data_IF_496667563326
#
_entry.id   IF_496667563326
#
_cell.length_a   1.000
_cell.length_b   1.000
_cell.length_c   1.000
_cell.angle_alpha   90.00
_cell.angle_beta   90.00
_cell.angle_gamma   90.00
#
_symmetry.space_group_name_H-M   'P 1'
#
loop_
_entity.id
_entity.type
_entity.pdbx_description
1 polymer ?
#
# COMPACT_ATOMS: atom_id res chain seq x y z
N UNK A 1 -51.69 24.55 -49.81
CA UNK A 1 -50.79 24.49 -49.17
C UNK A 1 -51.01 24.65 -47.55
N UNK A 2 -50.49 23.95 -46.88
CA UNK A 2 -50.20 23.20 -45.53
C UNK A 2 -48.89 22.59 -45.23
N UNK A 3 -48.04 23.33 -44.82
CA UNK A 3 -46.97 23.46 -44.12
C UNK A 3 -46.35 22.58 -43.14
N UNK A 4 -46.80 21.90 -42.49
CA UNK A 4 -47.41 20.72 -41.62
C UNK A 4 -46.66 19.15 -41.90
N UNK A 5 -45.57 19.59 -43.05
CA UNK A 5 -44.80 17.76 -43.59
C UNK A 5 -43.46 17.89 -43.55
N UNK A 6 -43.02 18.95 -43.11
CA UNK A 6 -41.28 19.54 -43.08
C UNK A 6 -40.72 19.62 -41.55
N UNK A 7 -41.55 19.74 -40.80
CA UNK A 7 -41.38 19.92 -39.39
C UNK A 7 -40.47 18.57 -38.72
N UNK A 8 -40.94 17.23 -39.31
CA UNK A 8 -41.02 15.96 -38.17
C UNK A 8 -39.74 15.28 -38.88
N UNK A 9 -38.97 15.85 -40.37
CA UNK A 9 -38.18 15.08 -40.18
C UNK A 9 -36.41 15.64 -40.06
N UNK A 10 -36.26 17.27 -39.12
CA UNK A 10 -35.06 17.55 -38.84
C UNK A 10 -34.89 17.74 -37.81
N UNK A 11 -36.21 16.78 -36.86
CA UNK A 11 -35.74 16.70 -35.24
C UNK A 11 -35.53 15.44 -34.89
N UNK A 12 -35.43 14.30 -35.81
CA UNK A 12 -35.02 12.79 -35.27
C UNK A 12 -33.28 12.40 -35.30
N UNK A 13 -32.85 13.36 -36.14
CA UNK A 13 -31.11 13.04 -36.53
C UNK A 13 -30.09 14.51 -35.43
N UNK A 14 -30.78 14.51 -34.76
CA UNK A 14 -30.77 15.10 -33.19
C UNK A 14 -30.40 14.37 -32.02
N UNK A 15 -31.50 13.00 -32.43
CA UNK A 15 -31.66 11.97 -31.38
C UNK A 15 -30.23 11.36 -30.86
N UNK A 16 -29.31 11.41 -31.58
CA UNK A 16 -27.90 10.48 -31.67
C UNK A 16 -26.49 11.56 -31.47
N UNK A 17 -27.00 12.33 -31.24
CA UNK A 17 -25.20 13.19 -30.71
C UNK A 17 -25.56 13.79 -29.52
N UNK A 18 -26.36 13.61 -28.15
CA UNK A 18 -26.15 14.37 -27.36
C UNK A 18 -25.64 12.86 -25.73
N UNK A 19 -25.83 11.48 -26.80
CA UNK A 19 -25.45 10.51 -25.66
C UNK A 19 -23.87 10.00 -25.52
N UNK A 20 -23.07 11.07 -26.52
CA UNK A 20 -21.63 10.50 -26.60
C UNK A 20 -21.11 11.50 -25.59
N UNK A 21 -21.42 12.94 -25.02
CA UNK A 21 -20.77 13.61 -24.72
C UNK A 21 -20.88 13.81 -22.75
N UNK A 22 -21.59 12.78 -22.36
CA UNK A 22 -21.81 12.63 -20.55
C UNK A 22 -20.52 11.73 -20.21
N UNK A 23 -19.39 11.01 -20.87
CA UNK A 23 -18.49 9.92 -20.50
C UNK A 23 -17.45 10.25 -20.66
N UNK A 24 -16.71 11.55 -20.63
CA UNK A 24 -15.23 12.12 -20.66
C UNK A 24 -15.16 12.72 -19.50
N UNK A 25 -16.03 12.91 -18.22
CA UNK A 25 -15.21 12.50 -16.93
C UNK A 25 -14.67 11.38 -16.71
N UNK A 26 -13.00 11.72 -16.53
CA UNK A 26 -11.76 10.81 -15.80
C UNK A 26 -12.74 10.61 -14.85
N UNK A 27 -12.85 9.24 -14.46
CA UNK A 27 -13.09 8.29 -13.32
C UNK A 27 -12.73 9.29 -12.23
N UNK A 28 -13.26 10.34 -11.86
CA UNK A 28 -12.92 10.46 -10.39
C UNK A 28 -13.28 9.84 -9.39
N UNK A 29 -11.75 9.39 -8.91
CA UNK A 29 -11.61 8.00 -7.80
C UNK A 29 -13.11 8.49 -7.03
N UNK A 30 -13.61 7.04 -7.30
CA UNK A 30 -14.75 6.97 -5.87
C UNK A 30 -13.84 6.47 -4.62
N UNK A 31 -13.86 7.63 -4.22
CA UNK A 31 -12.99 7.27 -3.00
C UNK A 31 -13.95 6.55 -1.72
N UNK A 32 -13.43 5.66 -1.15
CA UNK A 32 -13.93 4.70 -0.31
C UNK A 32 -14.84 5.77 0.67
N UNK A 33 -16.40 5.57 0.40
CA UNK A 33 -17.12 6.94 0.99
C UNK A 33 -17.43 7.24 2.92
N UNK A 34 -16.59 5.88 3.22
CA UNK A 34 -16.95 5.99 4.31
C UNK A 34 -15.02 6.11 5.13
N UNK A 35 -14.60 6.31 4.66
CA UNK A 35 -13.16 6.69 5.37
C UNK A 35 -12.64 7.76 6.48
N UNK A 36 -12.58 7.19 7.26
CA UNK A 36 -12.16 7.55 8.42
C UNK A 36 -10.52 7.98 8.47
N UNK A 37 -9.74 9.15 8.97
CA UNK A 37 -8.19 9.51 9.19
C UNK A 37 -8.28 10.10 10.83
N UNK A 38 -7.26 8.69 11.29
CA UNK A 38 -7.42 9.12 12.88
C UNK A 38 -5.67 9.40 12.95
N UNK A 39 -5.26 10.69 13.95
CA UNK A 39 -3.98 10.90 13.83
C UNK A 39 -3.54 10.47 15.46
N UNK A 40 -2.48 10.06 15.67
CA UNK A 40 -1.86 9.80 17.13
C UNK A 40 -0.59 10.52 17.05
N UNK A 41 -0.30 11.09 18.33
CA UNK A 41 0.97 11.66 18.68
C UNK A 41 1.00 11.91 20.11
N UNK A 42 1.80 12.09 20.45
CA UNK A 42 2.31 11.48 22.00
C UNK A 42 2.02 12.97 22.24
N UNK A 43 1.33 13.26 23.27
CA UNK A 43 1.11 14.38 23.72
C UNK A 43 -0.55 15.46 23.74
N UNK A 44 -0.57 15.52 22.28
CA UNK A 44 -1.70 15.42 21.63
C UNK A 44 -3.38 14.98 21.74
N UNK A 45 -4.42 15.64 21.68
CA UNK A 45 -5.54 14.80 21.60
C UNK A 45 -5.77 14.05 20.30
N UNK A 46 -5.77 12.81 20.06
CA UNK A 46 -6.14 12.27 18.74
C UNK A 46 -7.40 12.76 18.30
N UNK A 47 -7.62 12.72 16.81
CA UNK A 47 -8.09 13.55 16.22
C UNK A 47 -8.47 12.63 14.78
N UNK A 48 -9.77 12.35 14.89
CA UNK A 48 -10.49 11.97 13.24
C UNK A 48 -11.26 12.69 12.34
N UNK A 49 -10.31 12.73 11.36
CA UNK A 49 -10.38 13.60 10.11
C UNK A 49 -9.99 15.62 10.75
N UNK A 50 -9.15 15.34 11.11
CA UNK A 50 -8.51 16.36 12.11
C UNK A 50 -9.32 16.83 13.13
N UNK A 51 -10.71 16.31 13.64
CA UNK A 51 -11.37 17.38 14.50
C UNK A 51 -10.69 15.91 15.81
N UNK A 52 -10.96 16.40 16.96
CA UNK A 52 -10.68 16.14 18.22
C UNK A 52 -11.38 15.03 18.48
N UNK A 53 -11.11 13.99 18.66
CA UNK A 53 -12.19 12.41 18.99
C UNK A 53 -12.59 13.59 20.94
N UNK A 54 -14.39 13.02 20.85
CA UNK A 54 -15.06 13.31 21.81
C UNK A 54 -14.59 12.42 23.07
N UNK A 55 -13.93 13.70 23.91
CA UNK A 55 -13.92 12.93 25.33
C UNK A 55 -12.41 12.21 25.51
N UNK A 56 -11.38 12.45 24.45
CA UNK A 56 -10.46 12.05 25.03
C UNK A 56 -9.40 12.75 25.20
N UNK A 57 -8.80 12.30 26.00
CA UNK A 57 -7.35 12.55 26.63
C UNK A 57 -6.22 12.86 25.60
N UNK A 58 -5.25 13.50 26.38
CA UNK A 58 -3.72 13.87 25.39
C UNK A 58 -3.51 11.93 25.16
N UNK A 59 -3.26 11.80 23.97
CA UNK A 59 -2.05 10.56 23.54
C UNK A 59 -0.89 10.15 24.06
N UNK A 60 -1.08 9.00 24.59
CA UNK A 60 0.22 8.78 25.41
C UNK A 60 0.81 7.22 25.61
N UNK A 61 0.50 6.28 24.33
CA UNK A 61 1.30 5.40 23.60
C UNK A 61 2.33 5.32 22.46
N UNK A 62 2.63 6.61 22.11
CA UNK A 62 3.84 6.40 21.78
C UNK A 62 5.36 5.82 22.72
N UNK A 63 5.65 4.78 22.56
CA UNK A 63 6.96 4.09 22.98
C UNK A 63 7.99 4.08 22.11
N UNK A 64 9.16 4.78 22.42
CA UNK A 64 10.34 4.57 21.49
C UNK A 64 11.21 4.95 22.61
N UNK A 65 12.83 4.24 22.18
CA UNK A 65 13.61 4.09 22.27
C UNK A 65 14.92 3.76 21.30
N UNK A 66 16.29 4.14 21.45
CA UNK A 66 17.54 3.62 20.87
C UNK A 66 18.49 3.00 21.88
N UNK A 67 19.39 2.34 20.77
CA UNK A 67 20.65 1.37 21.44
C UNK A 67 21.58 1.68 20.77
N UNK A 68 22.68 1.45 21.58
CA UNK A 68 24.31 2.11 20.73
C UNK A 68 25.08 1.59 21.37
N UNK A 69 26.07 0.73 20.33
CA UNK A 69 27.03 -0.42 20.19
C UNK A 69 28.46 0.28 21.14
N UNK A 70 28.22 1.42 21.38
CA UNK A 70 29.58 2.10 22.34
C UNK A 70 29.21 2.50 23.80
N UNK A 71 27.82 2.35 23.78
CA UNK A 71 27.43 2.35 25.01
C UNK A 71 26.66 0.84 25.59
N UNK A 72 27.09 -0.04 25.41
CA UNK A 72 26.05 -1.75 25.33
C UNK A 72 25.35 -1.99 26.34
N UNK A 73 25.39 -0.91 27.82
CA UNK A 73 24.74 -1.21 28.91
C UNK A 73 23.59 -0.48 29.38
N UNK A 74 23.56 0.86 28.68
CA UNK A 74 23.27 1.61 28.49
C UNK A 74 21.61 1.59 27.96
N UNK A 75 20.42 2.24 28.79
CA UNK A 75 19.17 2.38 27.99
C UNK A 75 18.60 4.03 27.96
N UNK A 76 18.37 4.14 26.76
CA UNK A 76 18.23 6.00 26.46
C UNK A 76 16.54 5.96 26.29
N UNK A 77 16.07 5.62 27.73
CA UNK A 77 14.80 5.18 27.56
C UNK A 77 13.66 6.65 28.04
N UNK A 78 14.84 8.00 27.86
CA UNK A 78 13.87 9.26 27.74
C UNK A 78 14.73 10.31 26.81
N UNK A 79 15.70 9.89 26.02
CA UNK A 79 16.44 10.95 24.90
C UNK A 79 15.40 11.37 24.17
N UNK A 80 15.43 12.77 23.93
CA UNK A 80 14.64 13.96 22.92
C UNK A 80 14.91 13.24 21.27
N UNK A 81 15.85 12.69 21.04
CA UNK A 81 16.37 11.97 19.68
C UNK A 81 16.58 10.57 19.43
N UNK A 82 15.99 9.94 18.95
CA UNK A 82 16.79 8.55 18.65
C UNK A 82 17.24 8.35 17.74
N UNK A 83 18.45 7.43 17.65
CA UNK A 83 19.31 7.38 16.82
C UNK A 83 19.29 5.96 16.12
N UNK A 84 19.58 5.90 14.84
CA UNK A 84 19.69 4.67 14.21
C UNK A 84 20.61 5.01 12.92
N UNK A 85 21.09 3.50 12.37
CA UNK A 85 22.16 3.45 11.43
C UNK A 85 23.28 3.30 12.50
N UNK A 86 24.13 3.96 11.63
CA UNK A 86 26.10 3.51 12.06
C UNK A 86 26.38 4.90 11.28
N UNK A 87 27.84 5.36 12.06
CA UNK A 87 28.45 6.24 11.66
C UNK A 87 29.99 5.94 11.59
N UNK A 88 30.87 6.11 10.28
CA UNK A 88 32.07 5.72 10.79
C UNK A 88 32.74 6.84 11.73
N UNK A 89 32.45 7.33 12.84
CA UNK A 89 32.88 8.42 13.33
C UNK A 89 33.88 9.04 13.65
N UNK A 90 34.67 9.46 13.20
CA UNK A 90 36.46 9.86 13.74
C UNK A 90 37.36 8.76 14.18
N UNK A 91 37.15 7.64 13.33
CA UNK A 91 38.33 6.42 13.49
C UNK A 91 37.58 5.70 14.35
N UNK A 92 35.99 5.94 14.92
CA UNK A 92 35.95 4.26 15.23
C UNK A 92 35.06 3.19 13.99
N UNK A 93 35.68 2.51 14.09
CA UNK A 93 35.08 1.38 13.50
C UNK A 93 34.38 0.54 14.11
N UNK A 94 33.01 0.59 14.08
CA UNK A 94 31.61 0.18 14.84
C UNK A 94 30.87 0.74 15.57
N UNK A 95 30.73 2.01 15.03
CA UNK A 95 29.51 2.78 15.41
C UNK A 95 28.22 2.34 14.82
N UNK A 96 27.34 2.18 15.41
CA UNK A 96 25.79 1.49 15.08
C UNK A 96 24.80 1.44 16.59
N UNK A 97 23.58 1.70 16.06
CA UNK A 97 22.45 2.38 16.88
C UNK A 97 21.51 1.63 16.29
N UNK A 98 20.73 1.02 17.18
CA UNK A 98 18.96 0.95 16.82
C UNK A 98 17.83 1.40 17.26
N UNK A 99 16.86 1.87 16.39
CA UNK A 99 16.26 2.52 17.31
C UNK A 99 14.66 1.10 17.17
N UNK A 100 13.85 1.31 18.30
CA UNK A 100 12.93 1.16 18.63
C UNK A 100 11.17 1.99 18.64
N UNK A 101 10.00 1.83 18.16
CA UNK A 101 8.97 2.33 18.57
C UNK A 101 7.55 1.58 18.57
N UNK A 102 6.97 1.95 18.90
CA UNK A 102 5.63 1.56 18.73
C UNK A 102 4.52 2.26 19.46
N UNK A 103 3.53 2.04 19.14
CA UNK A 103 2.20 2.98 19.36
C UNK A 103 1.06 1.87 20.28
N UNK A 104 1.09 2.07 21.54
CA UNK A 104 0.03 1.17 22.66
C UNK A 104 -1.39 2.07 22.59
N UNK A 105 -2.41 1.06 22.39
CA UNK A 105 -3.58 1.40 22.76
C UNK A 105 -4.25 2.58 21.44
N UNK A 106 -3.62 2.52 20.42
CA UNK A 106 -4.32 2.91 19.29
C UNK A 106 -5.82 2.44 18.66
N UNK A 107 -6.18 0.80 19.05
CA UNK A 107 -7.42 0.28 19.14
C UNK A 107 -8.10 0.61 19.97
N UNK A 108 -8.33 1.85 20.52
CA UNK A 108 -9.02 2.49 21.65
C UNK A 108 -9.76 3.29 20.77
N UNK A 109 -9.07 3.88 19.73
CA UNK A 109 -9.19 4.85 18.99
C UNK A 109 -10.00 4.36 17.87
N UNK A 110 -9.86 3.21 17.43
CA UNK A 110 -11.22 2.53 16.57
C UNK A 110 -11.78 1.28 16.81
N UNK A 111 -12.88 1.81 16.03
CA UNK A 111 -13.73 1.07 16.29
C UNK A 111 -13.69 -0.49 16.09
N UNK A 112 -14.03 -1.40 16.90
CA UNK A 112 -14.03 -3.03 16.73
C UNK A 112 -13.87 -3.40 15.53
N UNK A 113 -14.56 -3.28 14.42
CA UNK A 113 -15.06 -3.36 13.40
C UNK A 113 -14.42 -2.53 11.91
N UNK A 114 -13.57 -1.28 12.34
CA UNK A 114 -12.42 -0.69 11.48
C UNK A 114 -12.10 -1.67 10.41
N UNK A 115 -11.70 -1.28 9.18
CA UNK A 115 -10.75 -2.03 8.35
C UNK A 115 -9.74 -0.83 8.36
N UNK A 116 -8.41 -1.01 8.28
CA UNK A 116 -7.56 -0.24 8.54
C UNK A 116 -7.28 -0.42 6.61
N UNK A 117 -7.43 0.54 5.84
CA UNK A 117 -7.06 0.97 4.58
C UNK A 117 -5.53 1.04 4.15
N UNK A 118 -5.09 2.56 5.06
CA UNK A 118 -3.99 2.47 5.17
C UNK A 118 -3.23 3.44 6.64
N UNK A 119 -2.29 2.98 6.91
CA UNK A 119 -1.30 3.16 7.80
C UNK A 119 -0.13 4.15 7.74
N UNK A 120 0.61 5.03 8.56
CA UNK A 120 1.78 5.92 8.06
C UNK A 120 2.21 6.28 9.34
N UNK A 121 3.48 5.68 9.59
CA UNK A 121 4.33 6.32 10.57
C UNK A 121 4.68 7.58 9.84
N UNK A 122 4.47 8.65 10.22
CA UNK A 122 5.49 10.07 9.98
C UNK A 122 7.00 10.54 11.25
N UNK A 123 8.18 10.58 10.71
CA UNK A 123 9.10 10.54 12.04
C UNK A 123 9.77 11.46 11.39
N UNK A 124 10.17 13.11 11.97
CA UNK A 124 10.30 13.95 12.24
C UNK A 124 12.62 13.99 12.02
N UNK A 125 12.85 14.13 11.24
CA UNK A 125 14.26 14.13 11.55
C UNK A 125 14.67 14.95 12.12
N UNK A 126 15.95 14.76 13.00
CA UNK A 126 16.52 16.08 14.22
C UNK A 126 17.94 16.22 13.37
N UNK A 127 18.34 15.41 12.17
CA UNK A 127 19.47 15.82 11.84
C UNK A 127 20.79 14.31 11.45
N UNK A 128 20.67 14.21 9.98
CA UNK A 128 21.53 12.74 9.68
C UNK A 128 23.03 13.32 10.26
N UNK A 129 24.06 12.68 10.69
CA UNK A 129 25.08 13.63 11.32
C UNK A 129 26.44 12.81 9.91
N UNK A 130 26.25 11.88 8.90
CA UNK A 130 27.35 11.81 7.89
C UNK A 130 26.72 11.45 6.75
N UNK A 131 27.30 12.47 5.52
CA UNK A 131 27.51 12.05 3.37
C UNK A 131 27.46 10.69 3.49
N UNK A 132 26.90 10.01 3.06
CA UNK A 132 27.21 8.59 2.12
C UNK A 132 26.84 7.77 3.09
N UNK A 133 26.00 6.43 2.84
CA UNK A 133 25.25 5.67 3.67
C UNK A 133 24.00 4.62 2.77
N UNK A 134 24.77 3.47 3.19
CA UNK A 134 23.51 2.44 2.83
C UNK A 134 22.21 2.64 3.49
N UNK A 135 21.38 2.44 2.93
CA UNK A 135 19.69 2.23 3.83
C UNK A 135 19.93 2.33 5.46
N UNK A 136 18.88 2.58 5.69
CA UNK A 136 18.59 1.94 7.19
C UNK A 136 17.36 0.83 6.86
N UNK A 137 17.30 0.07 7.58
CA UNK A 137 16.96 -1.74 7.50
C UNK A 137 15.42 -1.40 8.00
N UNK A 138 14.53 -1.85 8.02
CA UNK A 138 13.02 -1.59 9.02
C UNK A 138 12.64 -3.23 8.84
N UNK A 139 12.77 -3.23 10.44
CA UNK A 139 12.13 -4.72 10.69
C UNK A 139 10.71 -4.97 11.63
N UNK A 140 9.93 -5.88 11.70
CA UNK A 140 9.18 -5.97 12.56
C UNK A 140 9.52 -6.43 13.88
N UNK A 141 9.08 -6.42 15.03
CA UNK A 141 9.33 -7.02 16.49
C UNK A 141 8.55 -8.22 16.60
N UNK A 142 9.38 -9.43 16.87
CA UNK A 142 8.76 -10.81 17.26
C UNK A 142 8.72 -11.05 18.91
N UNK A 143 9.34 -9.88 19.54
CA UNK A 143 9.50 -9.83 20.81
C UNK A 143 8.67 -8.35 21.56
N UNK A 144 8.37 -8.99 22.69
CA UNK A 144 8.25 -7.38 23.12
C UNK A 144 9.15 -6.64 24.26
N UNK A 145 9.36 -5.98 23.99
CA UNK A 145 10.46 -4.89 24.68
C UNK A 145 10.26 -3.73 26.02
N UNK A 146 10.30 -3.07 26.60
CA UNK A 146 10.59 -1.84 27.02
C UNK A 146 11.40 -1.40 26.69
N UNK A 147 11.64 0.25 26.93
CA UNK A 147 12.76 1.33 27.10
C UNK A 147 14.18 1.00 27.82
N UNK A 148 14.31 0.18 28.67
CA UNK A 148 15.53 -0.15 29.48
C UNK A 148 16.10 -1.19 28.45
N UNK A 149 15.50 -1.09 27.00
CA UNK A 149 16.82 -2.20 26.40
C UNK A 149 17.67 -1.40 26.01
N UNK A 150 19.08 -2.39 26.23
CA UNK A 150 20.21 -2.17 26.00
C UNK A 150 20.80 -2.57 24.77
N UNK A 151 21.89 -2.23 23.99
CA UNK A 151 22.30 -3.38 22.86
C UNK A 151 23.11 -4.35 23.61
N UNK A 152 23.42 -4.97 24.49
CA UNK A 152 23.54 -6.43 25.18
C UNK A 152 21.75 -7.00 25.55
N UNK A 153 21.18 -6.43 25.52
CA UNK A 153 19.64 -7.13 25.83
C UNK A 153 18.96 -6.49 24.80
N UNK A 154 18.85 -6.72 23.71
CA UNK A 154 18.33 -5.88 22.36
C UNK A 154 17.71 -7.34 22.16
N UNK A 155 15.98 -6.68 21.79
CA UNK A 155 15.07 -7.81 21.49
C UNK A 155 15.47 -8.09 20.17
N UNK A 156 14.73 -9.91 20.02
CA UNK A 156 14.81 -10.23 18.72
C UNK A 156 14.06 -9.65 17.90
N UNK A 157 14.47 -9.45 16.68
CA UNK A 157 13.55 -8.74 15.37
C UNK A 157 13.03 -9.90 14.57
N UNK A 158 12.10 -9.74 13.44
CA UNK A 158 11.28 -11.03 12.93
C UNK A 158 12.19 -10.51 11.33
N UNK A 159 11.63 -10.73 10.45
CA UNK A 159 12.32 -10.14 8.80
C UNK A 159 11.86 -9.01 8.74
N UNK A 160 12.69 -8.48 8.06
CA UNK A 160 13.34 -7.58 7.31
C UNK A 160 11.97 -6.94 6.20
N UNK A 161 11.15 -6.02 6.64
CA UNK A 161 9.83 -5.29 5.98
C UNK A 161 9.95 -3.89 5.25
N UNK A 162 11.06 -3.40 5.55
CA UNK A 162 11.87 -2.41 4.67
C UNK A 162 12.80 -1.99 4.57
N UNK A 163 13.67 -1.20 3.73
CA UNK A 163 14.90 -0.41 3.72
C UNK A 163 14.69 0.79 3.20
N UNK A 164 15.43 1.66 3.64
CA UNK A 164 15.68 3.01 3.54
C UNK A 164 16.65 3.67 2.69
N UNK A 165 16.86 3.16 1.32
CA UNK A 165 17.98 3.67 0.47
C UNK A 165 17.99 4.92 0.00
N UNK A 166 18.79 5.80 0.37
CA UNK A 166 18.90 6.89 0.14
C UNK A 166 19.75 7.19 -1.07
N UNK A 167 18.85 8.28 -1.88
CA UNK A 167 19.55 9.08 -3.41
C UNK A 167 18.53 10.40 -3.09
N UNK A 168 19.93 11.47 -3.19
CA UNK A 168 20.67 11.19 -3.61
C UNK A 168 21.72 11.54 -2.13
N UNK A 169 22.98 10.66 -1.79
CA UNK A 169 23.90 10.57 -0.59
C UNK A 169 23.72 11.78 0.26
N UNK A 170 23.26 13.29 0.26
CA UNK A 170 23.00 14.11 1.49
C UNK A 170 22.31 13.98 2.22
N UNK A 171 22.67 14.52 3.85
CA UNK A 171 22.46 14.41 5.04
C UNK A 171 20.87 14.85 4.61
N UNK A 172 20.15 14.12 5.58
CA UNK A 172 18.73 14.20 5.95
C UNK A 172 18.52 15.66 6.66
N UNK A 173 18.00 16.99 6.80
CA UNK A 173 18.32 18.08 7.36
C UNK A 173 16.95 17.94 8.42
N UNK A 174 17.27 18.48 9.62
CA UNK A 174 17.10 18.92 10.71
C UNK A 174 15.02 19.38 10.36
N UNK A 175 14.26 18.65 10.93
CA UNK A 175 12.85 19.33 10.34
C UNK A 175 12.47 18.81 8.90
N UNK A 176 13.25 17.63 8.48
CA UNK A 176 12.63 17.06 7.14
C UNK A 176 11.92 15.71 7.59
N UNK A 177 10.63 15.63 7.06
CA UNK A 177 9.48 14.23 7.46
C UNK A 177 9.91 12.76 6.83
N UNK A 178 10.06 12.24 7.49
CA UNK A 178 9.79 10.37 6.43
C UNK A 178 8.65 10.01 7.06
N UNK A 179 8.23 9.26 5.91
CA UNK A 179 7.08 8.74 6.08
C UNK A 179 7.34 6.95 5.87
N UNK A 180 7.16 6.04 6.75
CA UNK A 180 6.71 4.82 6.74
C UNK A 180 5.45 4.40 6.49
N UNK A 181 5.15 3.41 5.82
CA UNK A 181 3.72 3.14 5.86
C UNK A 181 3.32 1.52 6.93
N UNK A 182 2.76 1.63 7.16
CA UNK A 182 2.58 0.07 8.81
C UNK A 182 0.93 -0.39 7.95
N UNK A 183 0.61 -0.21 7.06
CA UNK A 183 -0.89 -0.24 6.50
C UNK A 183 -1.26 -1.96 6.93
N UNK A 184 -0.49 -3.11 6.04
CA UNK A 184 -0.35 -4.30 6.93
C UNK A 184 -0.01 -4.91 8.32
N UNK A 185 1.06 -4.13 9.26
CA UNK A 185 1.38 -4.33 10.42
C UNK A 185 -0.18 -3.76 11.00
N UNK A 186 0.00 -2.76 11.23
CA UNK A 186 -1.71 -2.40 11.67
C UNK A 186 -2.53 -2.85 11.29
N UNK A 187 -2.79 -3.15 10.32
CA UNK A 187 -4.34 -4.02 9.93
C UNK A 187 -4.09 -5.14 10.90
N UNK A 188 -2.60 -6.16 10.83
CA UNK A 188 -2.77 -7.36 11.18
C UNK A 188 -2.66 -7.33 13.42
N UNK A 189 -1.77 -5.87 13.84
CA UNK A 189 -1.94 -5.78 15.01
C UNK A 189 -3.67 -5.34 15.41
N UNK A 190 -4.54 -4.62 14.29
CA UNK A 190 -5.90 -4.57 14.84
C UNK A 190 -6.59 -5.50 15.05
N UNK A 191 -6.43 -6.61 14.00
CA UNK A 191 -6.80 -7.86 13.87
C UNK A 191 -6.62 -9.11 14.87
N UNK A 192 -5.34 -8.63 15.71
CA UNK A 192 -5.04 -9.60 16.36
C UNK A 192 -4.47 -10.74 15.90
N UNK A 193 -3.95 -10.94 14.61
CA UNK A 193 -3.46 -11.43 13.47
C UNK A 193 -1.83 -11.56 14.13
N UNK A 194 -1.70 -10.49 14.72
CA UNK A 194 -0.07 -10.19 14.96
C UNK A 194 -0.62 -9.11 16.59
N UNK A 195 0.73 -9.81 17.26
CA UNK A 195 0.76 -8.88 18.94
C UNK A 195 1.85 -7.47 18.48
N UNK A 196 1.26 -6.38 18.73
CA UNK A 196 1.83 -4.79 18.64
C UNK A 196 2.72 -5.36 19.87
N UNK A 197 4.10 -5.42 18.86
CA UNK A 197 5.45 -5.02 19.41
C UNK A 197 6.20 -4.25 18.39
N UNK A 198 5.50 -3.36 17.87
CA UNK A 198 6.36 -2.26 16.95
C UNK A 198 7.23 -2.84 15.58
N UNK A 199 8.17 -1.74 15.57
CA UNK A 199 9.18 -2.04 14.76
C UNK A 199 10.47 -1.81 15.26
N UNK A 200 11.62 -2.05 14.54
CA UNK A 200 12.92 -1.54 14.86
C UNK A 200 13.37 -0.65 13.11
N UNK A 201 14.33 -0.05 14.05
CA UNK A 201 15.16 0.89 12.63
C UNK A 201 16.32 0.72 12.90
N UNK A 202 17.40 -0.22 11.90
CA UNK A 202 18.83 -0.80 12.02
C UNK A 202 19.31 -0.29 10.71
N UNK A 203 20.85 -0.21 10.97
CA UNK A 203 22.02 -0.58 10.00
C UNK A 203 21.89 -1.91 9.08
N UNK A 204 22.33 -1.94 8.33
CA UNK A 204 23.03 -3.20 7.75
C UNK A 204 23.90 -3.37 8.31
N UNK A 205 24.22 -4.06 9.61
CA UNK A 205 25.43 -4.19 10.59
C UNK A 205 26.47 -5.23 9.66
N UNK A 206 26.68 -5.43 8.38
CA UNK A 206 27.64 -6.43 7.52
C UNK A 206 27.64 -5.02 6.41
N UNK A 207 27.28 -4.64 6.36
CA UNK A 207 27.72 -3.39 4.99
C UNK A 207 28.81 -2.30 5.11
N UNK A 208 29.32 -2.02 4.19
CA UNK A 208 30.47 -0.96 4.66
C UNK A 208 30.20 0.44 4.39
N UNK A 209 29.00 0.81 4.48
CA UNK A 209 28.61 2.00 4.22
C UNK A 209 27.31 2.86 5.42
N UNK A 210 28.07 2.91 6.25
CA UNK A 210 26.93 3.60 7.50
C UNK A 210 26.88 5.05 7.69
N UNK A 211 25.58 5.38 7.27
CA UNK A 211 25.39 6.97 7.75
C UNK A 211 24.78 7.08 8.90
N UNK A 212 24.88 7.45 10.01
CA UNK A 212 23.81 7.59 11.39
C UNK A 212 22.71 9.05 11.01
N UNK A 213 21.49 8.01 11.60
CA UNK A 213 20.23 8.68 11.07
C UNK A 213 19.90 8.71 12.58
N UNK A 214 18.82 9.94 12.51
CA UNK A 214 17.96 10.28 13.54
C UNK A 214 16.65 10.67 13.66
N UNK A 215 15.75 10.45 14.26
CA UNK A 215 14.44 11.06 14.22
C UNK A 215 13.68 11.55 15.58
N UNK A 216 13.26 12.54 16.01
CA UNK A 216 12.82 13.19 17.44
C UNK A 216 11.84 12.14 17.81
N UNK A 217 12.19 11.94 19.11
CA UNK A 217 11.25 11.03 20.06
C UNK A 217 10.32 10.94 20.05
N UNK A 218 9.32 10.31 21.10
CA UNK A 218 8.22 10.94 22.02
C UNK A 218 8.48 11.68 23.18
N UNK A 219 9.77 12.02 23.57
CA UNK A 219 10.00 12.75 24.50
C UNK A 219 10.47 14.26 24.07
N UNK A 220 10.55 14.42 22.57
CA UNK A 220 10.90 16.13 21.94
C UNK A 220 10.04 16.85 22.92
N UNK A 221 11.04 18.16 22.80
CA UNK A 221 9.99 19.27 23.43
C UNK A 221 9.15 19.89 22.95
N UNK A 222 9.17 19.81 21.19
CA UNK A 222 8.24 20.53 20.45
C UNK A 222 7.10 19.15 20.09
N UNK A 223 5.67 18.94 20.53
CA UNK A 223 4.39 18.12 19.92
C UNK A 223 5.01 18.07 18.63
N UNK A 224 4.77 19.35 17.75
CA UNK A 224 4.86 18.84 16.48
C UNK A 224 5.80 18.38 15.69
N UNK A 225 7.79 17.81 16.48
CA UNK A 225 8.12 17.17 16.31
C UNK A 225 8.21 15.52 16.09
N UNK A 226 7.72 15.15 17.26
CA UNK A 226 7.41 13.50 18.00
C UNK A 226 6.60 12.67 16.66
N UNK A 227 6.81 11.60 16.73
CA UNK A 227 6.34 10.60 15.87
C UNK A 227 4.83 10.74 15.62
N UNK A 228 4.47 10.52 14.38
CA UNK A 228 3.02 10.74 14.52
C UNK A 228 2.26 9.25 13.48
N UNK A 229 2.09 8.60 14.10
CA UNK A 229 0.45 7.38 13.49
C UNK A 229 -0.69 7.79 12.82
N UNK A 230 -0.66 7.91 11.78
CA UNK A 230 -1.72 8.12 11.02
C UNK A 230 -2.56 6.56 10.37
N UNK A 231 -3.88 6.60 10.52
CA UNK A 231 -4.17 5.80 10.63
C UNK A 231 -6.18 5.73 9.79
N UNK A 232 -5.31 6.18 8.00
CA UNK A 232 -7.17 5.71 7.16
C UNK A 232 -7.85 4.51 7.39
N UNK A 233 -9.26 4.50 8.34
CA UNK A 233 -9.76 3.13 7.88
C UNK A 233 -11.10 3.66 7.92
N UNK A 234 -11.89 2.39 6.94
CA UNK A 234 -13.42 2.62 6.69
C UNK A 234 -13.92 2.27 7.90
N UNK A 235 -14.88 1.94 8.09
CA UNK A 235 -16.23 1.51 8.66
C UNK A 235 -16.74 0.28 8.41
N UNK A 236 -16.98 -1.00 8.57
CA UNK A 236 -17.98 -2.02 7.93
C UNK A 236 -19.12 -1.41 9.36
N UNK A 237 -20.47 -1.36 8.73
CA UNK A 237 -21.59 -1.46 9.29
C UNK A 237 -21.21 -0.32 10.43
N UNK A 238 -22.25 0.56 9.64
CA UNK A 238 -22.52 1.78 10.28
C UNK A 238 -24.25 1.69 9.58
N UNK A 239 -25.29 1.07 10.05
CA UNK A 239 -26.82 1.14 9.68
C UNK A 239 -26.75 2.87 9.38
N UNK A 240 -27.03 3.13 7.58
CA UNK A 240 -27.68 3.68 6.85
C UNK A 240 -26.75 5.50 6.33
N UNK A 241 -25.65 5.46 5.81
CA UNK A 241 -25.58 6.05 5.46
C UNK A 241 -25.34 5.92 4.24
N UNK A 242 -26.41 6.86 3.84
CA UNK A 242 -26.92 7.34 2.53
C UNK A 242 -25.73 7.44 1.33
N UNK A 243 -25.70 6.60 0.32
CA UNK A 243 -24.97 6.55 -0.65
C UNK A 243 -25.43 7.16 -1.91
N UNK A 244 -25.05 8.74 -2.73
CA UNK A 244 -25.73 9.43 -3.34
C UNK A 244 -25.97 8.89 -4.90
N UNK A 245 -24.86 7.71 -5.07
CA UNK A 245 -25.08 7.26 -6.36
C UNK A 245 -26.43 5.62 -6.51
N UNK A 246 -26.93 5.58 -5.38
CA UNK A 246 -27.93 4.40 -5.47
C UNK A 246 -29.09 5.15 -4.42
N UNK A 247 -29.75 5.63 -5.56
CA UNK A 247 -31.35 6.37 -4.78
C UNK A 247 -32.13 5.06 -4.64
N UNK A 248 -32.86 4.91 -2.95
CA UNK A 248 -33.31 4.46 -2.96
C UNK A 248 -34.03 2.19 -2.02
N UNK A 249 -32.88 2.70 -1.64
CA UNK A 249 -32.85 0.87 -1.05
C UNK A 249 -31.97 0.65 0.28
N UNK A 250 -32.35 0.54 1.70
CA UNK A 250 -30.86 0.31 2.44
C UNK A 250 -29.88 -0.80 2.44
N UNK A 251 -29.00 -0.86 2.57
CA UNK A 251 -28.16 -2.07 2.31
C UNK A 251 -26.72 -1.82 2.90
N UNK A 252 -26.19 -3.14 2.88
CA UNK A 252 -25.23 -3.39 3.85
C UNK A 252 -24.21 -3.18 3.25
N UNK A 253 -22.93 -2.23 3.50
CA UNK A 253 -21.48 -2.05 3.11
C UNK A 253 -20.42 -2.81 3.73
N UNK A 254 -19.73 -3.83 2.93
CA UNK A 254 -18.59 -4.36 3.65
C UNK A 254 -17.36 -4.15 2.63
N UNK A 255 -16.16 -4.30 3.26
CA UNK A 255 -14.92 -4.53 2.99
C UNK A 255 -14.08 -5.43 3.03
N UNK A 256 -14.11 -6.30 2.08
CA UNK A 256 -12.91 -6.94 1.93
C UNK A 256 -11.77 -7.53 1.95
N UNK A 257 -10.68 -7.74 2.43
CA UNK A 257 -9.14 -8.09 2.14
C UNK A 257 -8.77 -9.64 1.77
N UNK A 258 -7.95 -9.37 0.68
CA UNK A 258 -7.94 -10.63 -0.11
C UNK A 258 -6.00 -10.47 0.02
N UNK A 259 -5.12 -11.69 0.68
CA UNK A 259 -3.80 -11.37 0.48
C UNK A 259 -2.93 -12.83 0.15
N UNK A 260 -2.33 -13.00 -0.54
CA UNK A 260 -1.63 -14.00 -0.55
C UNK A 260 -1.98 -15.29 -1.49
N UNK A 261 -1.61 -16.39 -1.99
CA UNK A 261 -1.59 -17.43 -3.23
C UNK A 261 -2.83 -18.01 -3.27
N UNK A 262 -3.69 -18.11 -2.51
CA UNK A 262 -5.41 -18.06 -2.74
C UNK A 262 -5.73 -17.54 -3.58
N UNK A 263 -5.81 -16.09 -3.46
CA UNK A 263 -6.18 -15.04 -4.55
C UNK A 263 -5.11 -14.44 -5.38
N UNK A 264 -4.23 -14.90 -5.71
CA UNK A 264 -3.39 -14.25 -6.52
C UNK A 264 -2.42 -14.99 -7.36
N UNK A 265 -2.08 -15.32 -8.77
CA UNK A 265 -0.87 -15.79 -9.32
C UNK A 265 0.24 -14.46 -9.30
N UNK A 266 1.36 -15.01 -9.13
CA UNK A 266 2.33 -13.51 -9.68
C UNK A 266 3.67 -14.84 -9.83
N UNK A 267 4.57 -13.56 -10.91
CA UNK A 267 5.32 -14.03 -11.16
C UNK A 267 6.83 -12.73 -11.39
N UNK A 268 7.88 -13.15 -11.80
CA UNK A 268 9.27 -12.40 -12.11
C UNK A 268 9.53 -12.27 -13.56
N UNK A 269 9.34 -11.21 -14.31
CA UNK A 269 9.96 -11.65 -15.56
C UNK A 269 11.76 -10.87 -15.39
N UNK A 270 12.17 -11.22 -15.80
CA UNK A 270 14.17 -10.53 -16.29
C UNK A 270 14.97 -11.20 -17.22
N UNK A 271 15.63 -10.48 -17.94
CA UNK A 271 16.48 -10.59 -19.55
C UNK A 271 17.10 -11.85 -18.86
N UNK A 272 18.25 -11.68 -17.90
CA UNK A 272 18.94 -12.98 -17.47
C UNK A 272 18.32 -14.03 -16.88
N UNK A 273 17.10 -13.60 -16.27
CA UNK A 273 16.33 -14.88 -15.90
C UNK A 273 14.92 -14.72 -16.05
N UNK A 274 14.33 -15.86 -16.46
CA UNK A 274 12.77 -16.01 -16.56
C UNK A 274 12.02 -16.51 -15.49
N UNK A 275 10.49 -16.33 -15.32
CA UNK A 275 9.78 -17.13 -14.93
C UNK A 275 10.38 -17.39 -13.30
N UNK A 276 9.75 -16.42 -12.52
CA UNK A 276 10.18 -17.31 -11.01
C UNK A 276 8.99 -16.83 -9.86
N UNK A 277 7.99 -17.55 -9.88
CA UNK A 277 6.74 -18.22 -9.62
C UNK A 277 7.17 -18.63 -7.90
N UNK A 278 8.67 -18.73 -7.17
CA UNK A 278 8.74 -19.25 -6.29
C UNK A 278 9.44 -17.60 -5.70
N UNK A 279 9.86 -16.28 -6.00
CA UNK A 279 10.40 -15.54 -6.05
C UNK A 279 9.14 -14.70 -4.70
N UNK A 280 9.66 -14.36 -3.79
CA UNK A 280 9.11 -13.73 -2.64
C UNK A 280 8.96 -12.23 -2.99
N UNK A 281 9.97 -11.58 -4.36
CA UNK A 281 10.28 -9.97 -4.25
C UNK A 281 11.02 -10.11 -5.45
N UNK A 282 9.96 -9.02 -6.55
CA UNK A 282 10.27 -8.87 -7.64
C UNK A 282 11.17 -7.28 -7.31
N UNK A 283 12.29 -7.27 -8.58
CA UNK A 283 13.40 -6.49 -8.92
C UNK A 283 12.73 -5.48 -9.82
N UNK A 284 12.12 -4.23 -9.99
CA UNK A 284 11.95 -3.55 -11.23
C UNK A 284 12.87 -3.00 -11.79
N UNK A 285 14.58 -3.35 -11.64
CA UNK A 285 15.45 -2.62 -12.04
C UNK A 285 15.68 -1.83 -13.51
N UNK A 286 15.71 -1.33 -14.24
CA UNK A 286 15.96 -0.90 -15.17
C UNK A 286 17.67 -0.51 -15.77
N UNK A 287 18.63 -0.53 -14.77
CA UNK A 287 19.80 0.21 -15.00
C UNK A 287 20.50 -0.75 -15.98
N UNK A 288 20.97 0.00 -16.70
CA UNK A 288 22.34 0.36 -18.18
C UNK A 288 21.63 -0.53 -19.32
N UNK A 289 21.88 0.21 -20.61
CA UNK A 289 21.13 -0.38 -22.21
C UNK A 289 21.36 -1.92 -22.14
N UNK A 290 22.24 -2.80 -21.71
CA UNK A 290 22.14 -3.69 -21.76
C UNK A 290 21.37 -4.75 -20.58
N UNK A 291 20.28 -4.17 -19.54
CA UNK A 291 19.51 -5.12 -19.01
C UNK A 291 17.95 -4.94 -19.63
N UNK A 292 17.49 -5.49 -20.22
CA UNK A 292 15.82 -5.65 -20.12
C UNK A 292 15.10 -4.66 -18.75
N UNK A 293 14.03 -4.24 -18.93
CA UNK A 293 13.22 -3.52 -17.50
C UNK A 293 12.88 -4.87 -17.12
N UNK A 294 12.94 -5.47 -16.09
CA UNK A 294 12.48 -6.30 -14.87
C UNK A 294 11.21 -6.06 -14.75
N UNK A 295 10.06 -6.50 -15.01
CA UNK A 295 8.75 -6.49 -14.57
C UNK A 295 7.44 -7.48 -13.48
N UNK A 296 7.43 -6.77 -12.47
CA UNK A 296 6.17 -8.18 -12.01
C UNK A 296 5.02 -8.28 -13.20
N UNK A 297 5.02 -9.39 -12.93
CA UNK A 297 3.06 -10.29 -13.15
C UNK A 297 2.42 -10.66 -12.22
N UNK A 298 1.48 -9.51 -12.26
CA UNK A 298 0.22 -10.19 -11.11
C UNK A 298 -1.09 -10.43 -11.69
N UNK A 299 -1.51 -11.31 -11.30
CA UNK A 299 -3.14 -11.78 -11.80
C UNK A 299 -4.07 -12.12 -10.11
N UNK A 300 -4.96 -11.36 -10.17
CA UNK A 300 -5.96 -12.09 -9.59
C UNK A 300 -7.09 -13.02 -9.89
N UNK A 301 -7.30 -14.19 -8.91
CA UNK A 301 -7.85 -15.26 -9.87
C UNK A 301 -9.27 -15.03 -8.97
N UNK A 302 -10.14 -14.19 -10.28
CA UNK A 302 -11.48 -13.79 -9.98
C UNK A 302 -12.26 -15.37 -9.98
N UNK A 303 -12.09 -16.17 -9.78
CA UNK A 303 -12.95 -17.93 -9.82
C UNK A 303 -13.92 -17.38 -8.54
N UNK A 304 -12.59 -17.42 -7.08
CA UNK A 304 -12.78 -17.09 -5.74
C UNK A 304 -14.15 -15.81 -5.47
N UNK A 305 -14.39 -15.10 -6.35
CA UNK A 305 -14.69 -13.58 -6.00
C UNK A 305 -16.15 -13.67 -6.97
N UNK A 306 -16.49 -14.23 -8.64
CA UNK A 306 -17.32 -14.52 -8.84
C UNK A 306 -18.60 -15.03 -8.35
N UNK A 307 -18.26 -15.94 -7.25
CA UNK A 307 -19.49 -16.73 -6.61
C UNK A 307 -20.22 -15.53 -5.55
N UNK A 308 -19.85 -14.94 -5.57
CA UNK A 308 -20.74 -13.75 -4.25
C UNK A 308 -20.57 -12.48 -4.65
N UNK A 309 -19.74 -11.76 -6.07
CA UNK A 309 -19.78 -10.52 -6.73
C UNK A 309 -20.36 -10.58 -7.97
N UNK A 310 -21.94 -10.06 -8.10
CA UNK A 310 -22.40 -9.78 -9.13
C UNK A 310 -21.75 -9.32 -9.92
N UNK A 311 -22.31 -9.97 -11.75
CA UNK A 311 -22.10 -8.90 -12.88
C UNK A 311 -22.66 -7.20 -12.76
N UNK A 312 -22.44 -6.35 -13.52
CA UNK A 312 -22.93 -5.42 -13.89
C UNK A 312 -24.01 -5.53 -14.61
N UNK A 313 -24.42 -6.64 -15.18
CA UNK A 313 -25.64 -6.64 -16.00
C UNK A 313 -26.48 -7.69 -14.99
N UNK A 314 -26.46 -8.04 -14.08
CA UNK A 314 -27.02 -8.41 -12.97
C UNK A 314 -28.18 -7.82 -12.29
N UNK A 315 -29.21 -8.34 -12.06
CA UNK A 315 -30.34 -7.31 -11.12
C UNK A 315 -30.22 -7.45 -10.00
N UNK A 316 -30.51 -6.14 -9.55
CA UNK A 316 -30.46 -5.79 -8.21
C UNK A 316 -31.19 -7.13 -7.13
N UNK A 317 -30.69 -8.03 -6.73
CA UNK A 317 -31.07 -9.32 -5.34
C UNK A 317 -30.77 -8.92 -4.40
N UNK A 318 -31.48 -8.99 -3.21
CA UNK A 318 -31.36 -9.35 -1.68
C UNK A 318 -30.09 -10.62 -1.93
N UNK A 319 -28.92 -10.29 -0.83
CA UNK A 319 -27.37 -11.38 -0.67
C UNK A 319 -26.88 -11.01 -1.52
N UNK A 320 -26.98 -10.79 -3.08
CA UNK A 320 -26.00 -10.49 -3.91
C UNK A 320 -25.15 -9.12 -3.95
N UNK A 321 -23.63 -9.74 -3.60
CA UNK A 321 -22.87 -8.14 -3.51
C UNK A 321 -22.56 -7.22 -4.47
N UNK A 322 -22.06 -6.33 -4.41
CA UNK A 322 -21.89 -5.18 -5.53
C UNK A 322 -20.68 -4.76 -5.54
N UNK A 323 -20.09 -5.15 -6.89
CA UNK A 323 -18.22 -4.05 -6.36
C UNK A 323 -19.09 -2.58 -5.91
N UNK A 324 -18.11 -1.89 -5.06
CA UNK A 324 -18.75 -0.43 -5.16
C UNK A 324 -16.75 0.22 -5.22
N UNK A 325 -15.85 -0.57 -4.90
CA UNK A 325 -14.28 -0.10 -5.08
C UNK A 325 -13.92 -1.31 -5.19
N UNK A 326 -12.58 -1.15 -5.54
CA UNK A 326 -11.32 -2.10 -5.61
C UNK A 326 -10.21 -1.37 -5.17
N UNK A 327 -9.44 -2.01 -4.49
CA UNK A 327 -8.24 -1.44 -4.48
C UNK A 327 -6.98 -2.48 -4.05
N UNK A 328 -5.75 -2.28 -5.66
CA UNK A 328 -4.41 -3.38 -5.24
C UNK A 328 -3.56 -2.64 -4.55
N UNK A 329 -2.95 -3.31 -3.76
CA UNK A 329 -2.42 -2.48 -2.85
C UNK A 329 -0.76 -3.58 -2.63
N UNK A 330 0.11 -3.06 -3.09
CA UNK A 330 1.62 -3.82 -3.43
C UNK A 330 2.73 -3.06 -2.66
N UNK A 331 3.04 -4.37 -1.63
CA UNK A 331 4.30 -3.58 -0.45
C UNK A 331 5.38 -3.38 -1.78
N UNK A 332 6.53 -2.55 -1.27
CA UNK A 332 7.67 -2.54 -1.68
C UNK A 332 8.96 -2.48 -0.53
N UNK A 333 9.91 -3.50 -0.93
CA UNK A 333 11.02 -3.93 0.27
C UNK A 333 11.77 -2.94 0.34
N UNK A 334 12.39 -2.61 -1.10
CA UNK A 334 13.72 -1.56 -1.26
C UNK A 334 13.17 -0.16 -2.27
N UNK A 335 13.35 0.76 -2.40
CA UNK A 335 12.69 1.76 -3.29
C UNK A 335 14.37 2.54 -3.43
N UNK A 336 14.62 3.08 -4.75
CA UNK A 336 15.46 3.70 -5.20
C UNK A 336 14.88 4.52 -6.03
N UNK A 337 13.88 4.59 -7.16
CA UNK A 337 13.28 5.75 -7.63
C UNK A 337 11.76 6.04 -7.29
N UNK A 338 11.56 7.30 -7.99
CA UNK A 338 10.87 7.95 -7.06
C UNK A 338 9.96 7.84 -8.09
N UNK A 339 9.27 6.74 -8.95
CA UNK A 339 7.60 6.16 -9.57
C UNK A 339 7.88 4.45 -9.84
N UNK A 340 6.55 4.19 -10.11
CA UNK A 340 6.90 2.93 -11.12
C UNK A 340 5.20 2.84 -11.04
N UNK A 341 4.56 1.91 -11.98
CA UNK A 341 3.54 2.33 -12.92
C UNK A 341 2.67 0.50 -12.99
N UNK A 342 1.69 0.73 -13.08
CA UNK A 342 0.40 -0.36 -12.91
C UNK A 342 -0.31 -0.35 -14.72
N UNK A 343 -0.25 -1.22 -15.02
CA UNK A 343 -0.81 -1.59 -16.13
C UNK A 343 -1.56 -2.60 -16.29
N UNK A 344 -2.75 -3.03 -17.27
CA UNK A 344 -3.29 -4.74 -17.30
C UNK A 344 -2.58 -4.85 -18.56
N UNK A 345 -2.14 -6.34 -18.69
CA UNK A 345 -1.69 -6.48 -19.93
C UNK A 345 -2.28 -6.81 -20.85
N UNK A 346 -1.93 -6.79 -21.94
CA UNK A 346 -2.88 -6.96 -23.36
C UNK A 346 -3.04 -8.41 -23.51
N UNK A 347 -2.24 -9.41 -23.29
CA UNK A 347 -2.62 -10.86 -23.26
C UNK A 347 -2.90 -11.42 -21.98
N UNK A 348 -3.21 -12.80 -21.56
CA UNK A 348 -3.46 -13.88 -20.91
C UNK A 348 -2.07 -14.28 -20.86
N UNK A 349 -1.75 -14.84 -19.96
CA UNK A 349 -0.14 -15.13 -19.59
C UNK A 349 -0.52 -16.56 -18.42
N UNK A 350 0.54 -17.87 -18.39
CA UNK A 350 1.05 -18.26 -17.56
C UNK A 350 1.74 -18.05 -16.60
N UNK A 351 1.09 -18.08 -15.17
CA UNK A 351 2.34 -17.78 -14.13
C UNK A 351 3.87 -19.03 -14.03
N UNK A 352 3.77 -19.90 -13.92
CA UNK A 352 4.62 -21.05 -14.47
C UNK A 352 5.36 -21.54 -15.90
N UNK A 353 4.70 -20.56 -16.80
CA UNK A 353 5.61 -20.93 -18.33
C UNK A 353 6.02 -19.55 -18.65
N UNK A 354 5.34 -18.17 -18.48
CA UNK A 354 5.78 -17.11 -18.95
C UNK A 354 6.86 -16.59 -18.95
N UNK A 355 7.78 -16.15 -20.31
CA UNK A 355 8.93 -15.52 -20.40
C UNK A 355 9.13 -13.88 -21.27
N UNK A 356 9.90 -13.54 -20.96
CA UNK A 356 9.95 -12.38 -21.69
C UNK A 356 9.74 -12.36 -23.57
N UNK A 357 9.95 -13.71 -23.79
CA UNK A 357 9.55 -13.88 -25.46
C UNK A 357 8.00 -14.73 -25.79
N UNK A 358 7.92 -15.70 -24.69
CA UNK A 358 6.35 -16.59 -24.34
C UNK A 358 5.72 -15.94 -23.48
N UNK A 359 4.32 -16.21 -23.68
CA UNK A 359 3.12 -15.86 -22.49
C UNK A 359 2.90 -17.42 -21.83
N UNK A 360 3.17 -18.22 -22.31
CA UNK A 360 2.79 -19.54 -21.87
C UNK A 360 3.48 -20.68 -22.10
N UNK A 361 4.60 -20.86 -21.99
CA UNK A 361 5.30 -21.20 -22.93
C UNK A 361 5.31 -22.14 -24.32
N UNK A 362 4.58 -21.50 -25.16
CA UNK A 362 3.85 -22.37 -26.30
C UNK A 362 3.69 -21.26 -27.49
N UNK A 363 3.26 -19.97 -26.64
CA UNK A 363 2.45 -19.03 -27.70
C UNK A 363 3.72 -17.90 -27.45
N UNK A 364 4.11 -17.16 -28.19
CA UNK A 364 4.95 -15.42 -28.40
C UNK A 364 3.74 -14.72 -27.86
N UNK A 365 4.44 -13.78 -27.16
CA UNK A 365 3.72 -12.31 -27.10
C UNK A 365 3.33 -11.37 -28.52
N UNK A 366 2.25 -11.11 -28.87
CA UNK A 366 1.38 -10.33 -29.63
C UNK A 366 2.82 -9.15 -30.66
N UNK A 367 3.00 -8.39 -29.09
CA UNK A 367 4.39 -7.31 -28.99
C UNK A 367 4.95 -7.51 -27.81
N UNK A 368 6.16 -8.04 -28.37
CA UNK A 368 7.35 -8.23 -27.58
C UNK A 368 8.01 -7.40 -26.59
N UNK A 369 8.41 -7.97 -25.25
CA UNK A 369 9.00 -6.92 -24.59
C UNK A 369 10.18 -6.32 -24.94
N UNK A 370 10.40 -5.35 -24.80
CA UNK A 370 11.48 -4.66 -25.11
C UNK A 370 12.36 -3.65 -24.03
N UNK A 371 13.73 -3.32 -24.44
CA UNK A 371 14.98 -3.09 -23.41
C UNK A 371 13.41 -1.61 -22.92
N UNK A 372 13.59 -0.81 -23.70
CA UNK A 372 13.42 0.73 -23.84
C UNK A 372 11.93 0.67 -23.24
N UNK A 373 10.66 -0.34 -23.46
CA UNK A 373 8.61 0.32 -23.21
C UNK A 373 8.76 -0.79 -22.58
N UNK A 374 6.99 -0.77 -22.00
CA UNK A 374 6.20 -1.91 -21.65
C UNK A 374 5.71 -2.28 -23.08
N UNK A 375 5.75 -3.16 -23.99
CA UNK A 375 4.93 -3.05 -24.86
C UNK A 375 3.84 -3.95 -25.05
N UNK A 376 3.31 -5.00 -23.95
CA UNK A 376 2.53 -5.90 -23.94
C UNK A 376 1.65 -5.26 -23.08
N UNK A 377 1.04 -3.96 -22.62
CA UNK A 377 0.45 -3.65 -21.93
C UNK A 377 -1.42 -3.20 -23.02
N UNK A 378 -2.49 -2.94 -22.33
CA UNK A 378 -3.64 -2.59 -22.91
C UNK A 378 -4.40 -1.07 -22.40
N UNK A 379 -4.06 -0.95 -21.12
CA UNK A 379 -4.50 -0.15 -20.42
C UNK A 379 -3.67 0.84 -19.19
N UNK A 380 -3.41 1.98 -19.25
CA UNK A 380 -2.52 2.56 -18.01
C UNK A 380 -3.32 2.87 -16.95
N UNK A 381 -2.81 1.96 -15.61
CA UNK A 381 -3.63 1.70 -14.37
C UNK A 381 -3.20 2.98 -13.68
N UNK A 382 -2.42 3.74 -13.84
CA UNK A 382 -1.87 5.04 -13.15
C UNK A 382 -0.43 4.90 -12.80
N UNK A 383 0.41 5.99 -12.84
CA UNK A 383 1.68 5.85 -12.25
C UNK A 383 1.78 6.07 -10.62
N UNK A 384 2.24 5.59 -9.48
CA UNK A 384 2.29 6.26 -8.37
C UNK A 384 4.01 6.90 -8.34
N UNK A 385 3.79 8.27 -8.18
CA UNK A 385 4.48 8.94 -8.03
C UNK A 385 5.38 9.14 -6.15
N UNK A 386 6.83 9.28 -6.06
CA UNK A 386 7.26 9.61 -4.79
C UNK A 386 7.98 10.64 -4.29
N UNK A 387 7.55 12.05 -3.70
CA UNK A 387 8.33 13.19 -3.23
C UNK A 387 9.59 12.65 -2.54
N UNK A 388 9.29 11.60 -2.02
CA UNK A 388 10.88 11.46 -1.02
C UNK A 388 11.14 9.99 -1.19
N UNK A 389 12.16 9.40 -1.09
CA UNK A 389 12.30 7.57 -0.84
C UNK A 389 11.34 7.09 0.05
N UNK A 390 10.00 6.75 -0.50
CA UNK A 390 9.07 6.19 0.53
C UNK A 390 9.17 4.65 1.01
N UNK A 391 9.63 4.38 1.76
CA UNK A 391 10.25 2.90 2.65
C UNK A 391 9.08 1.71 3.19
N UNK A 392 9.07 0.47 2.55
CA UNK A 392 8.13 -0.19 3.05
C UNK A 392 6.78 0.07 2.93
N UNK A 393 6.55 0.39 1.67
CA UNK A 393 5.06 0.99 1.67
C UNK A 393 4.21 -0.06 0.75
N UNK A 394 2.93 0.21 0.92
CA UNK A 394 2.02 -0.63 0.51
C UNK A 394 1.13 0.54 -0.70
N UNK A 395 1.96 0.93 -1.96
CA UNK A 395 0.97 0.94 -3.24
C UNK A 395 -0.47 0.96 -3.45
N UNK A 396 -1.11 1.85 -3.36
CA UNK A 396 -2.72 1.87 -3.80
C UNK A 396 -2.90 2.12 -5.49
N UNK A 397 -4.01 1.18 -5.92
CA UNK A 397 -4.22 1.33 -7.24
C UNK A 397 -5.58 1.13 -7.07
N UNK A 398 -6.60 2.39 -8.21
CA UNK A 398 -7.89 1.75 -8.34
C UNK A 398 -7.88 0.71 -9.34
N UNK A 399 -8.45 -0.41 -9.10
CA UNK A 399 -8.55 -1.56 -10.03
C UNK A 399 -10.18 -1.62 -10.43
N UNK A 400 -10.86 -0.48 -9.54
CA UNK A 400 -12.57 -1.03 -9.75
C UNK A 400 -13.16 -1.54 -10.97
N UNK A 401 -12.99 -0.91 -12.22
CA UNK A 401 -13.43 -1.24 -13.34
C UNK A 401 -12.48 -2.14 -13.43
N UNK A 402 -11.63 -2.47 -13.69
CA UNK A 402 -10.71 -3.67 -14.40
C UNK A 402 -11.44 -5.16 -13.63
N UNK A 403 -11.48 -4.75 -12.20
CA UNK A 403 -12.03 -5.93 -11.02
C UNK A 403 -13.69 -6.45 -11.85
N UNK A 404 -14.12 -5.16 -12.45
CA UNK A 404 -15.54 -5.51 -12.60
C UNK A 404 -15.84 -6.28 -13.84
N UNK A 405 -14.71 -6.10 -14.68
CA UNK A 405 -14.86 -6.30 -16.68
C UNK A 405 -14.44 -7.54 -16.22
N UNK A 406 -13.21 -8.38 -15.39
CA UNK A 406 -13.32 -9.55 -15.27
C UNK A 406 -14.48 -10.39 -14.14
N UNK A 407 -15.02 -10.07 -12.89
CA UNK A 407 -16.45 -10.43 -13.18
C UNK A 407 -17.50 -10.46 -14.56
N UNK A 408 -17.55 -9.81 -14.92
CA UNK A 408 -18.52 -9.51 -15.70
C UNK A 408 -18.28 -10.73 -17.28
N UNK A 409 -16.99 -11.12 -17.03
CA UNK A 409 -16.30 -12.00 -17.84
C UNK A 409 -15.63 -11.66 -18.94
N UNK A 410 -15.18 -10.61 -19.15
CA UNK A 410 -13.84 -10.28 -20.23
C UNK A 410 -13.08 -10.62 -19.77
N UNK A 411 -11.51 -11.57 -20.42
CA UNK A 411 -10.90 -11.69 -20.26
C UNK A 411 -9.65 -11.20 -19.28
N UNK A 412 -9.42 -12.32 -18.38
CA UNK A 412 -8.91 -11.79 -16.94
C UNK A 412 -6.94 -11.82 -17.71
N UNK A 413 -6.50 -10.63 -18.28
CA UNK A 413 -4.89 -10.53 -18.66
C UNK A 413 -4.27 -10.75 -17.75
N UNK A 414 -4.63 -10.25 -16.68
CA UNK A 414 -3.78 -10.12 -15.48
C UNK A 414 -3.14 -8.63 -15.57
N UNK A 415 -1.95 -8.58 -14.78
CA UNK A 415 -1.29 -6.84 -14.25
C UNK A 415 -0.29 -6.89 -14.78
N UNK A 416 0.57 -5.75 -15.06
CA UNK A 416 2.01 -5.65 -15.18
C UNK A 416 2.34 -4.28 -13.76
N UNK A 417 3.27 -4.66 -13.59
CA UNK A 417 4.17 -3.51 -12.79
C UNK A 417 5.74 -3.68 -13.23
N UNK A 418 5.92 -2.23 -13.18
CA UNK A 418 7.10 -1.76 -13.64
C UNK A 418 7.49 0.05 -14.48
N UNK A 419 8.83 -0.08 -15.04
CA UNK A 419 8.90 1.41 -15.31
C UNK A 419 8.54 1.37 -16.95
N UNK A 420 7.98 2.67 -17.46
CA UNK A 420 7.66 2.95 -18.62
C UNK A 420 9.42 3.87 -19.11
N UNK A 421 9.86 4.00 -18.29
CA UNK A 421 11.38 4.27 -19.16
C UNK A 421 12.71 3.51 -18.86
N UNK A 422 13.78 3.46 -19.47
CA UNK A 422 14.72 2.85 -19.37
C UNK A 422 15.91 3.24 -18.22
N UNK A 423 15.40 4.25 -17.34
CA UNK A 423 16.29 5.07 -16.42
C UNK A 423 15.50 5.18 -14.88
N UNK A 424 15.58 3.58 -14.49
CA UNK A 424 14.30 3.57 -13.15
C UNK A 424 16.27 2.85 -12.27
N UNK A 425 16.43 3.03 -11.49
CA UNK A 425 17.08 2.04 -10.04
C UNK A 425 15.99 1.20 -9.32
N UNK A 426 17.01 0.28 -8.46
CA UNK A 426 16.59 -0.53 -7.74
C UNK A 426 14.93 -0.35 -6.92
N UNK A 427 13.97 -0.99 -7.09
CA UNK A 427 12.67 -1.02 -6.70
C UNK A 427 12.24 -2.81 -6.43
N UNK A 428 12.27 -2.88 -5.27
CA UNK A 428 11.91 -4.18 -4.76
C UNK A 428 10.13 -4.43 -4.06
N UNK A 429 9.65 -5.30 -4.90
CA UNK A 429 7.96 -5.30 -4.79
C UNK A 429 8.06 -6.69 -4.34
N UNK A 430 6.87 -6.95 -3.15
CA UNK A 430 6.98 -8.04 -2.64
C UNK A 430 5.74 -8.86 -3.12
N UNK A 431 5.99 -10.31 -3.54
CA UNK A 431 5.05 -10.97 -4.16
C UNK A 431 4.49 -12.34 -3.03
N UNK A 432 3.62 -13.10 -3.52
CA UNK A 432 2.96 -13.75 -2.79
C UNK A 432 3.32 -14.73 -1.98
N UNK A 433 4.61 -15.08 -1.94
CA UNK A 433 5.84 -16.37 -2.15
C UNK A 433 6.72 -15.47 -0.55
N UNK A 434 6.49 -14.07 -0.26
CA UNK A 434 6.90 -13.52 1.21
C UNK A 434 6.64 -14.37 2.32
N UNK A 435 7.65 -14.26 3.24
CA UNK A 435 7.46 -14.87 4.18
C UNK A 435 6.76 -13.83 5.57
N UNK A 436 6.99 -12.72 5.37
CA UNK A 436 5.49 -11.97 5.90
C UNK A 436 3.82 -11.96 5.33
N UNK A 437 3.49 -12.84 5.63
CA UNK A 437 2.12 -12.78 4.92
C UNK A 437 0.74 -11.69 4.91
N UNK A 438 0.90 -10.62 5.76
CA UNK A 438 0.34 -9.46 6.02
C UNK A 438 0.83 -8.78 4.90
N UNK A 439 2.64 -8.80 4.80
CA UNK A 439 3.09 -8.22 3.77
C UNK A 439 2.93 -8.07 2.01
N UNK A 440 2.19 -9.03 1.97
CA UNK A 440 1.81 -9.98 0.59
C UNK A 440 1.06 -8.49 -0.39
N UNK A 441 0.64 -9.06 -1.64
CA UNK A 441 0.05 -7.92 -2.62
C UNK A 441 -1.46 -8.17 -1.97
N UNK A 442 -2.05 -7.17 -1.79
CA UNK A 442 -3.32 -7.12 -1.13
C UNK A 442 -4.83 -6.06 -2.12
N UNK A 443 -5.55 -7.12 -1.75
CA UNK A 443 -6.71 -7.16 -2.48
C UNK A 443 -7.85 -6.12 -1.74
N UNK A 444 -8.17 -4.89 -1.69
CA UNK A 444 -9.36 -4.73 -0.73
C UNK A 444 -10.39 -4.27 -1.64
N UNK A 445 -11.73 -5.05 -1.13
CA UNK A 445 -12.50 -4.68 -2.26
C UNK A 445 -13.78 -4.54 -1.40
N UNK A 446 -14.55 -2.96 -1.54
CA UNK A 446 -15.68 -2.75 -1.05
C UNK A 446 -16.71 -2.93 -1.73
N UNK A 447 -17.58 -3.65 -1.35
CA UNK A 447 -19.02 -3.86 -1.90
C UNK A 447 -20.05 -3.26 -0.80
N UNK A 448 -21.40 -3.33 -1.60
CA UNK A 448 -22.68 -3.36 -0.97
C UNK A 448 -23.31 -4.18 -1.29
N UNK A 449 -24.42 -4.76 -0.51
CA UNK A 449 -25.41 -5.99 -0.34
C UNK A 449 -26.99 -5.19 -0.20
N UNK A 450 -27.72 -5.45 -1.09
CA UNK A 450 -28.85 -5.15 -0.94
C UNK A 450 -29.39 -5.67 0.46
N UNK A 451 -30.34 -4.96 1.55
CA UNK A 451 -30.95 -5.59 2.06
C UNK A 451 -32.72 -5.08 2.28
N UNK A 452 -33.69 -6.24 2.28
CA UNK A 452 -34.64 -5.96 2.69
C UNK A 452 -35.13 -6.07 3.81
N UNK A 453 -35.55 -4.98 4.51
CA UNK A 453 -36.28 -5.14 6.08
C UNK A 453 -37.81 -5.04 4.98
N UNK A 454 -37.70 -6.74 5.59
CA UNK A 454 -39.73 -6.80 5.58
C UNK A 454 -40.71 -5.80 6.13
N UNK A 455 -41.70 -5.31 5.72
CA UNK A 455 -43.04 -6.15 5.72
C UNK A 455 -43.15 -6.91 4.53
N UNK A 456 -43.36 -8.09 4.32
CA UNK A 456 -44.14 -8.50 3.30
C UNK A 456 -45.66 -8.88 3.79
N UNK A 457 -46.51 -7.70 3.43
CA UNK A 457 -47.56 -8.08 3.44
C UNK A 457 -48.57 -8.38 2.42
N UNK A 458 -49.12 -9.96 2.96
CA UNK A 458 -49.52 -11.06 1.79
C UNK A 458 -50.90 -10.93 2.80
N UNK A 459 -51.55 -9.64 2.11
CA UNK A 459 -53.40 -9.22 2.04
C UNK A 459 -54.36 -10.64 2.08
N UNK A 460 -55.31 -9.56 2.44
CA UNK A 460 -56.34 -10.35 2.08
C UNK A 460 -57.04 -9.60 1.09
#
# INVERSE_FOLDING_TARGET
MNLNRVASIVLRELGHVVVAALLLGQPAVAAFTNTVTLRLRQGEVPTTNGAPVAGASAYTGCVDTYIHREYPDTAFSNAPVCLYGGADWKGFPSNAARAYIRFEGFENYLPAKARVLSARLYLMSAGDWVEGGSGSDIYYMTVSWTEAVTWNTRPARGQLIGSVLRQPWAPKPDGSNSVLDLSSLVQAWHLGGLANRGISLDCNEDGELHSGRSFYSSDAAALSNRPCLEIAYALTDTAGVFHPAWSGREGRQDVIITNGPTVWSDTYLSADHANYVSASVADLRTYNSANTPRRALLRIETAALSDWLARSSDPLRPGVARLVSASLQISTRTMSDRWFQLWSCAETWAPSAVTDLTRDGANSWAQAWTNTAISNVSDDLGRRDFDVAYHGTALAWDITGKLQDWIDGLPNTGLVLGHASAAAYLNEVLLTEFGVQHMRPTLVIQTWTPLYRGTVVTVR
#
